data_IF_853566358932
#
_entry.id   IF_853566358932
#
_cell.length_a   1.000
_cell.length_b   1.000
_cell.length_c   1.000
_cell.angle_alpha   90.00
_cell.angle_beta   90.00
_cell.angle_gamma   90.00
#
_symmetry.space_group_name_H-M   'P 1'
#
loop_
_entity.id
_entity.type
_entity.pdbx_description
1 polymer ?
#
# COMPACT_ATOMS: atom_id res chain seq x y z
N UNK A 1 18.26 7.82 2.82
CA UNK A 1 18.01 8.84 3.77
C UNK A 1 19.38 10.00 4.52
N UNK A 2 20.70 9.59 3.59
CA UNK A 2 21.84 10.82 3.30
C UNK A 2 20.90 11.76 2.72
N UNK A 3 19.89 11.47 1.15
CA UNK A 3 19.49 12.37 0.38
C UNK A 3 18.41 13.44 1.22
N UNK A 4 17.68 12.99 1.94
CA UNK A 4 17.00 13.58 3.17
C UNK A 4 17.80 15.09 4.30
N UNK A 5 19.06 14.39 4.14
CA UNK A 5 20.23 15.34 5.18
C UNK A 5 20.35 16.57 3.76
N UNK A 6 20.77 15.93 3.32
CA UNK A 6 21.16 17.14 1.50
C UNK A 6 19.87 18.19 0.85
N UNK A 7 18.96 17.87 0.97
CA UNK A 7 17.24 18.21 0.61
C UNK A 7 17.30 19.43 1.55
N UNK A 8 17.53 20.55 0.94
CA UNK A 8 17.25 21.71 1.78
C UNK A 8 15.66 22.12 1.82
N UNK A 9 15.01 22.72 2.81
CA UNK A 9 13.45 22.54 3.07
C UNK A 9 12.99 23.24 2.33
N UNK A 10 11.81 22.98 2.06
CA UNK A 10 11.12 23.79 0.71
C UNK A 10 10.73 25.11 0.39
N UNK A 11 11.33 25.63 -0.56
CA UNK A 11 11.02 26.90 -0.28
C UNK A 11 9.21 27.48 0.35
N UNK A 12 8.40 26.96 -0.02
CA UNK A 12 7.00 26.70 0.59
C UNK A 12 6.67 27.07 1.94
N UNK A 13 7.65 26.12 2.38
CA UNK A 13 7.59 25.66 3.77
C UNK A 13 8.11 26.39 4.37
N UNK A 14 9.56 27.39 4.17
CA UNK A 14 10.08 28.47 5.16
C UNK A 14 8.90 29.59 4.81
N UNK A 15 8.60 29.67 3.87
CA UNK A 15 7.94 30.81 3.69
C UNK A 15 6.23 30.91 4.59
N UNK A 16 6.17 29.90 4.73
CA UNK A 16 4.72 29.21 5.62
C UNK A 16 5.44 29.80 6.75
N UNK A 17 6.39 29.23 7.44
CA UNK A 17 6.55 29.55 8.73
C UNK A 17 7.34 30.96 9.36
N UNK A 18 6.88 31.85 8.22
CA UNK A 18 7.81 33.11 8.49
C UNK A 18 8.88 33.72 8.12
N UNK A 19 9.75 32.64 7.45
CA UNK A 19 11.38 32.61 7.18
C UNK A 19 11.27 33.16 5.37
N UNK A 20 10.98 34.08 5.31
CA UNK A 20 10.72 35.05 3.94
C UNK A 20 12.38 34.69 3.17
N UNK A 21 13.59 35.34 4.29
CA UNK A 21 15.08 35.48 3.45
C UNK A 21 15.23 33.76 3.16
N UNK A 22 15.32 33.01 3.81
CA UNK A 22 15.61 31.92 3.86
C UNK A 22 15.03 30.88 2.87
N UNK A 23 13.45 31.11 2.54
CA UNK A 23 13.05 30.52 1.30
C UNK A 23 13.34 31.27 0.79
N UNK A 24 14.34 32.52 0.04
CA UNK A 24 14.66 33.23 -1.15
C UNK A 24 15.72 32.38 -1.33
N UNK A 25 16.74 31.94 -0.28
CA UNK A 25 18.12 31.51 -0.29
C UNK A 25 17.78 30.05 -1.01
N UNK A 26 16.65 29.20 -0.10
CA UNK A 26 16.81 27.61 -0.51
C UNK A 26 15.90 27.61 -2.12
N UNK A 27 15.27 29.00 -2.74
CA UNK A 27 14.88 29.27 -4.27
C UNK A 27 16.20 29.42 -5.14
N UNK A 28 16.83 30.00 -4.53
CA UNK A 28 18.11 30.42 -5.08
C UNK A 28 19.06 29.30 -5.53
N UNK A 29 19.29 28.72 -4.49
CA UNK A 29 19.88 27.61 -4.35
C UNK A 29 19.69 26.33 -5.37
N UNK A 30 17.78 26.19 -5.40
CA UNK A 30 17.47 24.87 -6.29
C UNK A 30 17.51 25.30 -7.41
N UNK A 31 17.25 26.59 -8.38
CA UNK A 31 17.44 27.06 -9.47
C UNK A 31 18.94 27.00 -10.29
N UNK A 32 19.55 27.24 -9.17
CA UNK A 32 21.11 27.98 -9.67
C UNK A 32 21.16 29.38 -10.10
N UNK A 33 20.16 30.52 -9.95
CA UNK A 33 20.10 31.88 -10.57
C UNK A 33 20.43 32.53 -9.43
N UNK A 34 20.78 33.35 -9.54
CA UNK A 34 20.37 35.03 -8.31
C UNK A 34 19.24 35.38 -8.72
N UNK A 35 18.62 35.87 -9.80
CA UNK A 35 17.05 36.63 -10.51
C UNK A 35 16.56 35.09 -10.20
N UNK A 36 15.95 35.14 -8.90
CA UNK A 36 14.68 34.46 -8.77
C UNK A 36 12.79 34.76 -8.03
N UNK A 37 13.03 36.43 -8.44
CA UNK A 37 12.24 37.23 -7.53
C UNK A 37 10.89 37.41 -8.27
N UNK A 38 10.73 37.24 -9.14
CA UNK A 38 9.46 36.51 -10.13
C UNK A 38 8.68 35.31 -9.43
N UNK A 39 9.67 34.62 -9.09
CA UNK A 39 8.94 32.87 -9.10
C UNK A 39 8.99 33.35 -7.26
N UNK A 40 10.01 33.87 -6.93
CA UNK A 40 9.13 33.76 -5.19
C UNK A 40 8.53 34.68 -4.98
N UNK A 41 8.02 35.82 -5.62
CA UNK A 41 7.04 36.68 -5.38
C UNK A 41 5.01 35.76 -6.07
N UNK A 42 5.82 35.07 -6.85
CA UNK A 42 4.30 33.94 -7.05
C UNK A 42 4.16 32.59 -5.84
N UNK A 43 5.30 32.26 -5.39
CA UNK A 43 5.16 31.42 -3.97
C UNK A 43 4.51 32.05 -2.87
N UNK A 44 4.85 33.89 -2.62
CA UNK A 44 4.40 34.30 -1.83
C UNK A 44 2.96 34.64 -1.86
N UNK A 45 2.49 35.02 -3.12
CA UNK A 45 1.57 34.62 -3.66
C UNK A 45 0.45 34.01 -3.31
N UNK A 46 1.04 32.61 -3.78
CA UNK A 46 0.26 31.77 -3.80
C UNK A 46 0.43 30.88 -2.41
N UNK A 47 1.06 31.06 -1.66
CA UNK A 47 1.15 31.08 -0.27
C UNK A 47 -0.02 31.61 0.80
N UNK A 48 0.19 32.87 0.34
CA UNK A 48 -0.76 33.95 1.12
C UNK A 48 -2.11 33.92 0.73
N UNK A 49 -2.04 33.53 -0.58
CA UNK A 49 -3.97 33.23 -1.15
C UNK A 49 -4.36 31.83 0.08
N UNK A 50 -3.17 30.64 0.30
CA UNK A 50 -3.44 29.84 0.56
C UNK A 50 -4.21 29.95 2.01
N UNK A 51 -3.53 31.04 2.47
CA UNK A 51 -3.27 31.14 4.08
C UNK A 51 -4.78 32.01 4.51
N UNK A 52 -5.08 32.86 3.34
CA UNK A 52 -6.46 33.52 3.35
C UNK A 52 -7.41 32.51 3.18
N UNK A 53 -7.13 32.02 2.18
CA UNK A 53 -8.51 30.21 1.72
C UNK A 53 -8.80 29.63 3.13
N UNK A 54 -7.51 29.52 4.07
CA UNK A 54 -7.74 28.53 5.31
C UNK A 54 -8.08 29.41 6.38
N UNK A 55 -8.08 30.72 6.04
CA UNK A 55 -9.01 31.89 7.42
C UNK A 55 -10.17 32.00 7.13
N UNK A 56 -10.80 31.51 5.62
CA UNK A 56 -12.03 31.62 5.02
C UNK A 56 -12.71 29.89 4.80
N UNK A 57 -12.86 29.17 5.52
CA UNK A 57 -13.56 27.66 5.16
C UNK A 57 -14.88 28.38 4.24
N UNK A 58 -15.64 28.83 4.61
CA UNK A 58 -16.79 29.48 3.96
C UNK A 58 -16.56 29.43 2.45
N UNK A 59 -15.46 30.30 2.07
CA UNK A 59 -15.17 29.93 0.63
C UNK A 59 -15.23 29.09 -0.07
N UNK A 60 -15.17 27.43 0.12
CA UNK A 60 -15.22 26.39 0.15
C UNK A 60 -16.57 25.93 -0.37
N UNK A 61 -17.74 26.58 -0.10
CA UNK A 61 -19.04 26.54 -0.45
C UNK A 61 -19.34 27.80 -1.42
N UNK A 62 -18.60 28.58 -2.24
CA UNK A 62 -19.03 29.27 -3.02
C UNK A 62 -19.12 28.62 -4.17
N UNK A 63 -19.98 29.10 -5.09
CA UNK A 63 -20.62 28.72 -5.88
C UNK A 63 -19.61 28.44 -7.25
N UNK A 64 -18.57 28.75 -7.32
CA UNK A 64 -17.35 28.97 -7.73
C UNK A 64 -16.78 27.30 -7.62
N UNK A 65 -16.62 26.92 -6.59
CA UNK A 65 -16.28 25.85 -6.03
C UNK A 65 -17.04 24.49 -5.86
N UNK A 66 -18.59 24.78 -5.85
CA UNK A 66 -19.45 24.03 -5.68
C UNK A 66 -19.46 22.34 -5.69
N UNK A 67 -19.03 22.54 -7.12
CA UNK A 67 -18.66 20.73 -7.57
C UNK A 67 -17.89 20.26 -6.74
N UNK A 68 -16.73 20.64 -6.19
CA UNK A 68 -15.73 20.07 -5.32
C UNK A 68 -16.74 20.09 -3.66
N UNK A 69 -16.72 21.48 -3.04
CA UNK A 69 -17.60 21.22 -1.96
C UNK A 69 -18.66 19.60 -2.15
N UNK A 70 -19.44 19.60 -2.92
CA UNK A 70 -20.32 18.75 -3.25
C UNK A 70 -19.24 16.94 -3.08
N UNK A 71 -17.98 17.15 -3.93
CA UNK A 71 -17.62 15.75 -3.83
C UNK A 71 -16.81 15.37 -2.57
N UNK A 72 -16.63 16.32 -1.71
CA UNK A 72 -15.95 16.50 -0.93
C UNK A 72 -17.17 15.94 0.97
N UNK A 73 -18.48 15.85 0.46
CA UNK A 73 -19.36 15.88 0.92
C UNK A 73 -19.62 14.40 0.70
N UNK A 74 -20.09 14.26 -0.69
CA UNK A 74 -20.92 12.94 -1.02
C UNK A 74 -20.29 12.11 -1.12
N UNK A 75 -18.61 11.89 -1.02
CA UNK A 75 -17.74 10.77 -1.12
C UNK A 75 -17.85 10.22 0.10
N UNK A 76 -17.06 11.01 1.02
CA UNK A 76 -17.57 10.63 2.76
C UNK A 76 -18.70 9.87 2.89
N UNK A 77 -19.67 10.65 2.41
CA UNK A 77 -21.64 9.95 2.78
C UNK A 77 -21.43 8.80 2.42
N UNK A 78 -21.09 8.39 0.96
CA UNK A 78 -21.69 7.60 0.16
C UNK A 78 -20.24 6.52 0.62
N UNK A 79 -18.91 6.02 0.99
CA UNK A 79 -18.38 5.58 2.05
C UNK A 79 -18.69 5.23 3.30
N UNK A 80 -19.44 5.83 3.78
CA UNK A 80 -20.02 5.13 4.86
C UNK A 80 -21.35 4.52 4.68
N UNK A 81 -21.74 4.39 3.86
CA UNK A 81 -23.07 2.99 3.01
C UNK A 81 -22.13 1.51 2.74
N UNK A 82 -20.83 2.08 2.09
CA UNK A 82 -19.96 0.92 1.52
C UNK A 82 -19.21 0.14 2.75
N UNK A 83 -19.12 1.21 4.01
CA UNK A 83 -17.46 0.74 4.57
C UNK A 83 -17.81 0.21 6.38
N UNK A 84 -18.98 -0.14 6.50
CA UNK A 84 -18.97 0.06 7.92
C UNK A 84 -18.52 -1.04 8.64
N UNK A 85 -18.68 -2.24 7.61
CA UNK A 85 -18.15 -3.49 7.54
C UNK A 85 -16.80 -3.59 7.52
N UNK A 86 -16.20 -2.74 7.07
CA UNK A 86 -14.68 -2.88 6.98
C UNK A 86 -13.85 -2.59 8.26
N UNK A 87 -14.13 -1.82 9.11
CA UNK A 87 -13.79 -1.86 10.27
C UNK A 87 -14.18 -2.46 11.16
N UNK A 88 -14.93 -3.49 11.52
CA UNK A 88 -15.40 -4.32 12.24
C UNK A 88 -15.03 -5.92 12.15
N UNK A 89 -14.95 -6.22 11.11
CA UNK A 89 -14.56 -7.73 10.32
C UNK A 89 -12.94 -8.39 10.58
N UNK A 90 -12.10 -7.09 10.55
CA UNK A 90 -10.87 -7.34 11.21
C UNK A 90 -9.99 -7.91 9.77
N UNK A 91 -9.05 -7.23 9.43
CA UNK A 91 -7.67 -7.19 8.20
C UNK A 91 -7.75 -8.48 7.24
N UNK A 92 -7.33 -9.92 8.43
CA UNK A 92 -7.19 -10.79 7.88
C UNK A 92 -8.62 -11.55 7.01
N UNK A 93 -9.74 -11.10 7.79
CA UNK A 93 -11.23 -12.22 7.29
C UNK A 93 -11.53 -11.19 5.67
N UNK A 94 -10.86 -9.79 5.82
CA UNK A 94 -10.86 -9.32 4.58
C UNK A 94 -10.15 -9.78 3.41
N UNK A 95 -8.93 -10.60 3.87
CA UNK A 95 -8.29 -11.03 2.72
C UNK A 95 -8.62 -12.57 2.31
N UNK A 96 -9.25 -13.05 3.28
CA UNK A 96 -10.16 -14.30 2.82
C UNK A 96 -11.31 -14.68 2.43
N UNK A 97 -12.57 -13.29 2.25
CA UNK A 97 -13.04 -13.04 1.70
C UNK A 97 -13.17 -13.04 0.63
N UNK A 98 -12.41 -11.70 0.40
CA UNK A 98 -11.75 -11.42 -1.11
C UNK A 98 -11.11 -12.84 -1.62
N UNK A 99 -10.09 -13.25 -1.22
CA UNK A 99 -9.97 -14.67 -1.97
C UNK A 99 -11.16 -15.77 -2.28
N UNK A 100 -11.79 -15.94 -1.27
CA UNK A 100 -12.77 -16.80 -1.66
C UNK A 100 -13.89 -16.48 -3.21
N UNK A 101 -14.37 -14.93 -2.92
CA UNK A 101 -14.70 -14.46 -4.24
C UNK A 101 -14.29 -14.88 -5.67
N UNK A 102 -12.64 -14.36 -5.28
CA UNK A 102 -11.56 -14.55 -6.32
C UNK A 102 -11.37 -16.36 -6.54
N UNK A 103 -11.21 -17.20 -6.09
CA UNK A 103 -11.26 -18.60 -6.17
C UNK A 103 -12.65 -19.16 -7.04
N UNK A 104 -14.02 -18.45 -6.43
CA UNK A 104 -15.14 -19.09 -6.77
C UNK A 104 -14.98 -18.40 -8.33
N UNK A 105 -14.66 -17.19 -9.17
CA UNK A 105 -14.76 -16.79 -9.89
C UNK A 105 -13.67 -17.20 -11.19
N UNK A 106 -12.83 -17.73 -10.55
CA UNK A 106 -11.45 -18.38 -11.14
C UNK A 106 -11.83 -20.23 -11.93
N UNK A 107 -12.30 -20.46 -10.63
CA UNK A 107 -13.23 -22.08 -10.98
C UNK A 107 -14.20 -21.85 -11.85
N UNK A 108 -15.04 -21.20 -11.68
CA UNK A 108 -16.32 -20.65 -12.64
C UNK A 108 -15.77 -20.88 -13.86
N UNK A 109 -14.70 -19.70 -14.18
CA UNK A 109 -14.14 -19.61 -15.47
C UNK A 109 -13.36 -20.63 -15.83
N UNK A 110 -12.92 -21.48 -15.24
CA UNK A 110 -11.84 -22.55 -15.68
C UNK A 110 -12.86 -23.77 -16.31
N UNK A 111 -14.74 -23.88 -15.44
CA UNK A 111 -15.65 -24.88 -15.80
C UNK A 111 -16.04 -24.61 -17.11
N UNK A 112 -16.83 -23.32 -17.95
CA UNK A 112 -16.93 -22.59 -18.60
C UNK A 112 -16.34 -22.81 -19.43
N UNK A 113 -14.55 -22.55 -19.64
CA UNK A 113 -13.89 -22.70 -20.67
C UNK A 113 -13.79 -24.26 -20.73
N UNK A 114 -13.74 -24.86 -19.69
CA UNK A 114 -13.56 -26.52 -20.13
C UNK A 114 -14.87 -27.23 -21.25
N UNK A 115 -15.88 -26.67 -20.78
CA UNK A 115 -17.09 -27.30 -21.01
C UNK A 115 -17.71 -26.47 -21.93
N UNK A 116 -17.31 -25.33 -22.49
CA UNK A 116 -18.17 -24.63 -23.37
C UNK A 116 -17.10 -24.40 -24.90
N UNK A 117 -16.05 -24.71 -24.70
CA UNK A 117 -15.18 -24.98 -26.19
C UNK A 117 -15.24 -26.40 -26.98
N UNK A 118 -15.46 -25.65 -28.25
CA UNK A 118 -15.79 -26.68 -29.22
C UNK A 118 -14.26 -26.83 -29.72
N UNK A 119 -13.42 -27.76 -29.90
CA UNK A 119 -11.90 -28.70 -29.87
C UNK A 119 -12.36 -28.36 -31.44
N UNK A 120 -13.34 -28.75 -32.26
CA UNK A 120 -13.23 -28.79 -34.00
C UNK A 120 -13.99 -27.63 -34.59
N UNK A 121 -14.91 -26.55 -34.17
CA UNK A 121 -14.94 -25.13 -34.51
C UNK A 121 -14.12 -24.38 -34.06
N UNK A 122 -13.65 -24.25 -33.35
CA UNK A 122 -12.68 -23.41 -32.41
C UNK A 122 -13.67 -22.12 -31.82
N UNK A 123 -14.72 -21.97 -31.68
CA UNK A 123 -15.81 -21.23 -31.55
C UNK A 123 -15.98 -21.45 -30.17
N UNK A 124 -16.60 -20.51 -29.49
CA UNK A 124 -17.02 -19.92 -28.11
C UNK A 124 -18.31 -19.75 -28.27
N UNK A 125 -19.40 -20.44 -27.90
CA UNK A 125 -20.92 -19.96 -27.99
C UNK A 125 -21.05 -18.33 -27.14
N UNK A 126 -21.35 -17.46 -28.18
CA UNK A 126 -21.49 -16.07 -27.86
C UNK A 126 -21.78 -16.04 -25.78
N UNK A 127 -22.56 -16.54 -25.59
CA UNK A 127 -23.04 -16.75 -24.25
C UNK A 127 -22.24 -17.01 -23.06
N UNK A 128 -21.20 -18.06 -23.56
CA UNK A 128 -20.07 -18.14 -22.83
C UNK A 128 -19.07 -17.23 -22.87
N UNK A 129 -18.52 -16.91 -23.80
CA UNK A 129 -17.67 -15.47 -24.08
C UNK A 129 -18.18 -14.39 -22.81
N UNK A 130 -19.50 -14.18 -22.62
CA UNK A 130 -20.16 -13.03 -22.01
C UNK A 130 -19.99 -13.53 -20.68
N UNK A 131 -20.20 -14.35 -20.58
CA UNK A 131 -20.19 -15.23 -18.93
C UNK A 131 -18.94 -15.16 -17.95
N UNK A 132 -17.67 -15.62 -19.46
CA UNK A 132 -16.50 -15.09 -18.58
C UNK A 132 -15.90 -14.06 -18.72
N UNK A 133 -16.48 -12.56 -19.53
CA UNK A 133 -15.85 -11.48 -18.85
C UNK A 133 -16.95 -10.95 -17.50
N UNK A 134 -17.86 -11.46 -17.52
CA UNK A 134 -18.80 -10.96 -15.81
C UNK A 134 -17.87 -11.51 -14.69
N UNK A 135 -17.53 -12.98 -15.22
CA UNK A 135 -16.75 -13.76 -14.15
C UNK A 135 -15.22 -12.93 -13.71
N UNK A 136 -14.51 -12.44 -14.80
CA UNK A 136 -13.46 -11.34 -14.88
C UNK A 136 -13.78 -9.94 -14.03
N UNK A 137 -15.23 -9.81 -13.85
CA UNK A 137 -15.27 -8.18 -14.10
C UNK A 137 -15.61 -8.69 -11.80
N UNK A 138 -16.05 -9.85 -11.61
CA UNK A 138 -16.20 -10.11 -10.13
C UNK A 138 -15.01 -10.86 -9.71
N UNK A 139 -13.96 -11.03 -10.12
CA UNK A 139 -12.58 -11.46 -9.65
C UNK A 139 -11.82 -10.01 -9.79
N UNK A 140 -12.22 -9.63 -10.64
CA UNK A 140 -11.09 -7.89 -10.27
C UNK A 140 -11.93 -6.79 -9.31
N UNK A 141 -13.27 -6.82 -8.66
CA UNK A 141 -14.16 -6.47 -7.95
C UNK A 141 -13.31 -7.39 -6.52
N UNK A 142 -13.26 -8.26 -6.53
CA UNK A 142 -12.85 -9.23 -5.95
C UNK A 142 -11.91 -8.79 -5.08
N UNK A 143 -10.41 -8.36 -5.93
CA UNK A 143 -9.27 -8.22 -5.65
C UNK A 143 -9.10 -6.71 -5.36
N UNK A 144 -9.89 -5.91 -5.82
CA UNK A 144 -9.99 -3.96 -5.50
C UNK A 144 -10.42 -3.68 -4.06
N UNK A 145 -10.98 -4.69 -3.20
CA UNK A 145 -11.78 -4.19 -1.79
C UNK A 145 -10.86 -5.24 -1.32
N UNK A 146 -9.70 -5.98 -1.49
CA UNK A 146 -9.07 -7.27 -0.62
C UNK A 146 -7.72 -6.68 -0.61
N UNK A 147 -7.24 -7.70 -1.63
CA UNK A 147 -5.47 -7.44 -2.03
C UNK A 147 -5.54 -6.47 -2.52
N UNK A 148 -5.87 -5.75 -3.15
CA UNK A 148 -5.52 -4.57 -3.62
C UNK A 148 -4.89 -3.58 -2.96
N UNK A 149 -6.02 -2.76 -2.17
CA UNK A 149 -5.49 -2.30 -0.85
C UNK A 149 -5.20 -2.61 0.20
N UNK A 150 -5.37 -3.57 0.59
CA UNK A 150 -5.15 -4.40 2.13
C UNK A 150 -3.34 -4.77 1.97
N UNK A 151 -2.61 -4.92 0.70
CA UNK A 151 -1.71 -5.80 0.32
C UNK A 151 -0.62 -4.43 0.63
N UNK A 152 -0.89 -3.06 0.62
CA UNK A 152 -0.15 -2.36 0.98
C UNK A 152 -0.42 -1.14 2.37
N UNK A 153 -1.72 -1.83 2.71
CA UNK A 153 -1.49 -1.21 4.47
C UNK A 153 -1.46 -1.57 5.23
N UNK A 154 -1.54 -3.08 5.11
CA UNK A 154 -0.82 -4.40 5.89
C UNK A 154 0.88 -4.39 5.61
N UNK A 155 1.33 -3.81 4.87
CA UNK A 155 2.83 -3.82 4.22
C UNK A 155 2.99 -2.98 5.54
N UNK A 156 2.45 -1.61 5.22
CA UNK A 156 2.75 -0.17 5.87
C UNK A 156 2.62 -0.51 7.16
N UNK A 157 1.90 -1.67 8.26
CA UNK A 157 1.34 -1.45 9.24
C UNK A 157 2.57 -2.77 10.11
N UNK A 158 3.24 -3.21 9.45
CA UNK A 158 3.29 -4.62 10.31
C UNK A 158 5.17 -4.21 10.18
N UNK A 159 5.22 -3.17 10.00
CA UNK A 159 6.47 -2.43 9.95
C UNK A 159 7.00 -1.22 10.80
N UNK A 160 7.44 -1.80 12.23
CA UNK A 160 7.94 -0.39 13.04
C UNK A 160 8.29 0.92 12.26
N UNK A 161 8.54 1.92 12.87
CA UNK A 161 8.57 3.46 12.25
C UNK A 161 10.08 3.55 11.78
N UNK A 162 10.83 2.92 11.83
CA UNK A 162 12.49 2.69 11.89
C UNK A 162 12.69 1.66 10.41
N UNK A 163 12.23 1.24 10.43
CA UNK A 163 12.25 0.34 8.90
C UNK A 163 11.54 0.38 8.23
N UNK A 164 10.07 0.60 8.33
CA UNK A 164 8.67 0.80 7.50
C UNK A 164 9.26 1.60 6.20
N UNK A 165 9.86 2.40 5.44
CA UNK A 165 10.68 2.99 4.52
C UNK A 165 11.08 1.46 3.97
N UNK A 166 12.00 0.80 4.69
CA UNK A 166 12.92 0.01 4.01
C UNK A 166 11.98 -1.39 3.51
N UNK A 167 11.13 -1.53 4.07
CA UNK A 167 9.96 -2.76 4.31
C UNK A 167 9.18 -2.48 3.00
N UNK A 168 8.98 -1.18 2.43
CA UNK A 168 7.96 -0.93 1.81
C UNK A 168 8.33 -0.76 0.50
N UNK A 169 10.21 -0.43 0.53
CA UNK A 169 10.80 -0.35 -0.62
C UNK A 169 10.81 -1.49 -1.16
N UNK A 170 11.46 -2.97 -0.66
CA UNK A 170 11.41 -4.02 -0.48
C UNK A 170 9.72 -4.85 -1.72
N UNK A 171 8.77 -4.28 -0.65
CA UNK A 171 7.33 -4.67 -1.20
C UNK A 171 7.16 -3.80 -2.62
N UNK A 172 7.63 -2.90 -3.01
CA UNK A 172 7.33 -2.23 -4.12
C UNK A 172 7.92 -2.75 -5.09
N UNK A 173 9.49 -3.42 -5.24
CA UNK A 173 10.29 -3.69 -5.77
C UNK A 173 9.61 -5.27 -6.00
N UNK A 174 9.52 -5.96 -5.04
CA UNK A 174 9.02 -7.25 -5.52
C UNK A 174 7.64 -7.50 -6.38
N UNK A 175 6.43 -6.16 -5.97
CA UNK A 175 5.55 -5.98 -6.72
C UNK A 175 5.25 -5.71 -8.20
N UNK A 176 6.39 -4.93 -8.59
CA UNK A 176 7.30 -4.85 -10.16
C UNK A 176 7.57 -5.71 -10.50
N UNK A 177 8.45 -6.87 -9.78
CA UNK A 177 9.05 -7.76 -10.43
C UNK A 177 8.09 -9.03 -10.84
N UNK A 178 7.34 -9.37 -9.71
CA UNK A 178 5.66 -10.07 -9.87
C UNK A 178 5.02 -9.61 -11.20
N UNK A 179 5.07 -8.43 -11.51
CA UNK A 179 3.75 -7.59 -12.30
C UNK A 179 4.83 -7.66 -14.02
N UNK A 180 6.34 -8.24 -13.75
CA UNK A 180 6.58 -8.54 -14.95
C UNK A 180 6.63 -9.60 -15.19
N UNK A 181 7.27 -10.62 -14.29
CA UNK A 181 6.89 -12.11 -14.43
C UNK A 181 5.80 -12.61 -15.08
N UNK A 182 4.31 -12.02 -14.34
CA UNK A 182 3.07 -12.64 -14.67
C UNK A 182 2.70 -11.87 -16.41
N UNK A 183 3.09 -10.70 -16.54
CA UNK A 183 3.32 -9.75 -17.40
C UNK A 183 3.38 -10.61 -18.90
N UNK A 184 4.88 -10.98 -18.52
CA UNK A 184 5.37 -11.94 -19.60
C UNK A 184 5.02 -13.45 -20.07
N UNK A 185 4.50 -13.96 -18.61
CA UNK A 185 4.08 -15.24 -19.06
C UNK A 185 2.49 -15.77 -19.24
N UNK A 186 1.74 -14.61 -18.99
CA UNK A 186 0.44 -14.86 -18.75
C UNK A 186 -0.23 -15.21 -20.73
N UNK A 187 0.30 -14.21 -21.05
CA UNK A 187 -0.48 -14.44 -22.59
C UNK A 187 0.16 -16.42 -22.60
N UNK A 188 1.57 -16.66 -22.70
CA UNK A 188 1.67 -17.68 -23.24
C UNK A 188 1.10 -18.91 -22.50
N UNK A 189 1.02 -18.80 -21.11
CA UNK A 189 -0.02 -19.70 -20.12
C UNK A 189 -1.62 -19.94 -21.10
N UNK A 190 -2.09 -18.75 -21.63
CA UNK A 190 -3.02 -18.87 -21.78
C UNK A 190 -3.36 -19.59 -23.66
N UNK A 191 -2.26 -19.36 -24.47
CA UNK A 191 -1.91 -20.35 -25.51
C UNK A 191 -1.93 -21.58 -25.27
N UNK A 192 -0.98 -22.20 -24.26
CA UNK A 192 -0.41 -23.67 -24.37
C UNK A 192 -1.41 -24.46 -23.13
N UNK A 193 -1.70 -23.88 -22.05
CA UNK A 193 -2.49 -23.95 -20.87
C UNK A 193 -3.77 -24.40 -20.87
N UNK A 194 -4.31 -23.22 -21.71
CA UNK A 194 -5.98 -22.37 -21.41
C UNK A 194 -6.27 -22.87 -20.35
N UNK A 195 -7.71 -23.58 -20.12
CA UNK A 195 -8.48 -23.94 -19.07
C UNK A 195 -7.53 -24.20 -17.58
N UNK A 196 -6.43 -24.75 -18.09
CA UNK A 196 -5.65 -24.94 -16.51
C UNK A 196 -4.93 -23.57 -16.31
N UNK A 197 -4.99 -22.48 -17.26
CA UNK A 197 -4.18 -21.17 -16.46
C UNK A 197 -5.08 -20.39 -15.62
N UNK A 198 -6.53 -20.76 -15.53
CA UNK A 198 -7.63 -20.44 -14.74
C UNK A 198 -7.45 -20.82 -13.48
N UNK A 199 -7.58 -22.23 -13.42
CA UNK A 199 -6.48 -23.25 -12.49
C UNK A 199 -5.67 -22.83 -11.36
N UNK A 200 -4.68 -22.76 -12.08
CA UNK A 200 -3.25 -22.52 -11.71
C UNK A 200 -3.32 -20.90 -10.68
N UNK A 201 -4.20 -20.47 -10.88
CA UNK A 201 -4.58 -18.76 -10.88
C UNK A 201 -4.82 -18.97 -9.35
N UNK A 202 -6.25 -19.89 -9.71
CA UNK A 202 -6.92 -20.42 -8.48
C UNK A 202 -6.38 -20.92 -7.23
N UNK A 203 -5.64 -22.18 -7.83
CA UNK A 203 -4.25 -22.40 -6.48
C UNK A 203 -3.54 -21.41 -5.91
N UNK A 204 -2.84 -20.66 -7.08
CA UNK A 204 -2.25 -19.52 -6.19
C UNK A 204 -2.62 -18.99 -5.29
N UNK A 205 -4.15 -18.24 -5.52
CA UNK A 205 -5.08 -17.63 -4.63
C UNK A 205 -5.16 -18.46 -3.31
N UNK A 206 -5.38 -19.39 -3.59
CA UNK A 206 -5.93 -20.51 -2.14
C UNK A 206 -4.30 -20.49 -1.39
N UNK A 207 -3.61 -20.97 -1.66
CA UNK A 207 -1.98 -20.83 -1.59
C UNK A 207 -1.69 -19.95 -0.64
N UNK A 208 -1.92 -18.09 -1.34
CA UNK A 208 -1.94 -16.86 -0.80
C UNK A 208 -2.95 -16.56 0.36
N UNK A 209 -4.02 -17.31 0.48
CA UNK A 209 -4.83 -17.24 1.46
C UNK A 209 -4.65 -18.43 2.77
N UNK A 210 -3.92 -19.22 2.31
CA UNK A 210 -3.63 -19.78 3.13
C UNK A 210 -2.18 -19.87 4.18
N UNK A 211 -1.71 -18.84 3.51
CA UNK A 211 -0.35 -17.96 3.97
C UNK A 211 -0.71 -16.77 4.65
N UNK A 212 -1.87 -16.15 4.70
CA UNK A 212 -2.28 -15.36 5.17
C UNK A 212 -3.39 -16.04 6.15
N UNK A 213 -3.76 -16.97 6.62
CA UNK A 213 -4.67 -17.60 7.57
C UNK A 213 -3.72 -17.65 9.04
N UNK A 214 -2.43 -18.47 8.16
CA UNK A 214 -1.30 -19.40 9.49
C UNK A 214 -0.57 -18.37 9.28
N UNK A 215 0.33 -17.49 8.88
CA UNK A 215 1.56 -16.73 9.24
C UNK A 215 1.57 -15.31 9.17
N UNK A 216 -0.08 -14.34 9.16
CA UNK A 216 -0.52 -13.32 9.07
C UNK A 216 -0.83 -13.09 10.26
N UNK A 217 -0.37 -12.36 11.01
CA UNK A 217 -0.70 -11.88 12.36
C UNK A 217 -1.86 -10.68 12.04
N UNK A 218 -2.80 -10.42 12.85
CA UNK A 218 -3.95 -9.23 12.50
C UNK A 218 -3.68 -8.48 13.26
N UNK A 219 -3.68 -7.17 12.45
CA UNK A 219 -3.64 -5.70 12.68
C UNK A 219 -4.22 -4.94 13.21
N UNK A 220 -5.48 -5.09 13.27
CA UNK A 220 -6.55 -4.21 13.75
C UNK A 220 -6.08 -4.01 14.94
N UNK A 221 -6.24 -2.34 15.07
CA UNK A 221 -6.65 -1.81 16.59
C UNK A 221 -5.24 -1.85 17.30
N UNK A 222 -3.91 -2.58 16.18
CA UNK A 222 -2.94 -2.45 17.23
C UNK A 222 -1.68 -1.81 16.94
N UNK A 223 -1.73 -0.19 17.80
CA UNK A 223 -0.35 0.82 17.13
C UNK A 223 0.99 -0.15 16.61
N UNK A 224 1.32 0.69 15.81
CA UNK A 224 2.51 0.37 14.79
C UNK A 224 3.90 -0.48 15.97
N UNK A 225 4.04 0.60 16.88
CA UNK A 225 4.91 0.58 18.24
C UNK A 225 4.65 -0.41 18.78
N UNK A 226 3.37 -1.63 18.86
CA UNK A 226 3.44 -2.66 19.73
C UNK A 226 3.61 -3.85 18.79
N UNK A 227 3.78 -3.81 17.73
CA UNK A 227 3.97 -4.64 16.75
C UNK A 227 4.42 -5.64 16.49
N UNK A 228 5.81 -5.64 17.53
CA UNK A 228 6.99 -6.33 17.50
C UNK A 228 6.05 -7.27 18.46
N UNK A 229 5.52 -7.20 19.67
CA UNK A 229 4.90 -7.69 20.63
C UNK A 229 3.96 -8.82 19.95
N UNK A 230 2.92 -8.09 19.04
CA UNK A 230 2.34 -9.51 18.14
C UNK A 230 2.52 -10.16 17.54
N UNK A 231 4.11 -10.04 17.07
CA UNK A 231 4.03 -10.90 16.49
C UNK A 231 5.21 -11.83 17.48
N UNK A 232 5.62 -11.46 18.44
CA UNK A 232 6.43 -12.23 19.80
C UNK A 232 5.29 -13.30 20.19
N UNK A 233 3.79 -12.88 19.94
CA UNK A 233 2.73 -13.68 20.45
C UNK A 233 2.19 -14.71 19.17
N UNK A 234 3.02 -14.49 17.99
CA UNK A 234 2.57 -15.61 17.16
C UNK A 234 3.24 -17.49 17.72
N UNK A 235 2.83 -18.65 17.32
CA UNK A 235 2.60 -19.51 17.64
C UNK A 235 3.96 -19.63 17.05
N UNK A 236 4.02 -19.40 15.35
CA UNK A 236 5.60 -19.61 14.67
C UNK A 236 6.44 -18.75 14.55
N UNK A 237 6.23 -17.57 14.62
CA UNK A 237 7.65 -16.11 14.73
C UNK A 237 7.65 -15.88 16.04
N UNK A 238 6.69 -15.92 17.15
CA UNK A 238 7.18 -15.71 18.27
C UNK A 238 8.55 -16.87 19.33
N UNK A 239 9.10 -17.97 19.07
CA UNK A 239 9.91 -18.55 19.61
C UNK A 239 10.61 -18.38 19.18
N UNK A 240 11.10 -18.02 17.53
CA UNK A 240 11.99 -17.14 16.68
C UNK A 240 12.75 -16.12 17.08
N UNK A 241 11.63 -15.02 17.59
CA UNK A 241 11.95 -13.39 17.76
C UNK A 241 12.66 -13.47 19.54
N UNK A 242 11.96 -14.46 20.49
CA UNK A 242 12.62 -14.41 21.68
C UNK A 242 13.55 -14.90 21.63
N UNK A 243 14.29 -15.79 21.18
CA UNK A 243 15.90 -16.61 21.14
C UNK A 243 16.48 -15.29 20.85
N UNK A 244 16.15 -14.69 19.82
CA UNK A 244 17.06 -13.22 19.08
C UNK A 244 17.32 -12.31 20.14
N UNK A 245 16.11 -11.69 20.79
CA UNK A 245 16.38 -10.42 21.72
C UNK A 245 16.95 -11.30 22.87
N UNK A 246 17.00 -12.39 23.47
CA UNK A 246 18.02 -13.14 24.61
C UNK A 246 19.33 -12.85 24.20
N UNK A 247 19.82 -13.47 23.06
CA UNK A 247 21.18 -13.72 22.47
C UNK A 247 21.52 -12.00 22.67
N UNK A 248 20.80 -11.13 22.05
CA UNK A 248 21.25 -9.52 22.07
C UNK A 248 21.39 -9.24 23.33
N UNK A 249 20.32 -9.43 23.95
CA UNK A 249 20.47 -9.25 26.00
C UNK A 249 21.69 -9.58 26.47
N UNK A 250 22.36 -11.03 26.12
CA UNK A 250 23.30 -11.65 26.14
C UNK A 250 24.41 -10.87 26.06
N UNK A 251 24.38 -10.85 24.75
CA UNK A 251 25.69 -10.00 23.93
C UNK A 251 26.12 -8.85 24.73
N UNK A 252 24.75 -7.82 25.17
CA UNK A 252 25.00 -6.35 25.31
C UNK A 252 25.31 -6.18 27.12
N UNK A 253 25.28 -7.43 27.67
CA UNK A 253 25.25 -7.92 29.10
C UNK A 253 26.96 -7.97 29.20
N UNK A 254 27.36 -8.93 28.27
CA UNK A 254 28.60 -9.33 27.82
C UNK A 254 29.48 -7.97 27.63
N UNK A 255 29.32 -7.23 26.46
CA UNK A 255 30.31 -6.36 26.57
C UNK A 255 30.17 -4.94 27.71
N UNK A 256 29.51 -5.16 28.67
CA UNK A 256 28.96 -4.32 29.69
C UNK A 256 29.66 -4.71 30.48
N UNK A 257 30.15 -6.05 30.87
CA UNK A 257 30.80 -7.23 31.78
C UNK A 257 32.47 -7.06 31.44
N UNK A 258 32.66 -6.44 29.96
CA UNK A 258 34.13 -6.49 29.31
C UNK A 258 34.58 -4.99 29.25
N UNK A 259 33.50 -4.29 30.05
CA UNK A 259 33.96 -2.97 30.15
C UNK A 259 34.25 -2.10 28.77
N UNK A 260 33.47 -2.75 27.44
CA UNK A 260 33.98 -2.05 26.36
C UNK A 260 32.62 -0.67 25.52
N UNK A 261 31.49 -1.45 26.70
CA UNK A 261 29.97 -0.15 26.33
C UNK A 261 30.13 1.35 27.17
N UNK A 262 31.58 2.00 27.64
CA UNK A 262 31.58 2.95 28.09
C UNK A 262 32.02 4.04 27.13
N UNK A 263 32.71 3.31 25.54
CA UNK A 263 33.13 3.78 24.52
C UNK A 263 32.27 4.78 23.69
N UNK A 264 31.35 4.20 23.93
CA UNK A 264 30.58 4.10 22.42
C UNK A 264 29.15 5.70 22.45
N UNK A 265 29.14 5.73 23.96
CA UNK A 265 28.33 7.07 24.37
C UNK A 265 29.27 8.71 24.12
N UNK A 266 30.06 8.76 23.23
CA UNK A 266 30.83 9.65 23.28
C UNK A 266 31.05 10.66 21.95
N UNK A 267 30.38 10.06 21.08
CA UNK A 267 30.11 10.55 19.83
C UNK A 267 28.60 10.64 19.08
#
# INVERSE_FOLDING_TARGET
MIGSLLIDDTPNSLYYRGKPDEARRALQRLRGVQDVDAEFNDIARGVDSAVKAQRNAWSLFSWRNAGAAVATIVIPLAQQFTGINTIMIGRKMLFLEGAAQMCVAFVSVAIIMGLGFDINTGNIASGCALAIIILQCVFTSGFAWSWGPLGWLVTSEIHDIEHRTLGMAITTSVNFLASFIIGQTYLTMLCSLREYTYVFFAICVIAMSLYVHYFLIETKNVPTERMHIEWMRHWWWGPRAMDRERLECLARNDLVGAGLASTELQY
#
